data_IF_006964758069
#
_entry.id   IF_006964758069
#
_cell.length_a   1.000
_cell.length_b   1.000
_cell.length_c   1.000
_cell.angle_alpha   90.00
_cell.angle_beta   90.00
_cell.angle_gamma   90.00
#
_symmetry.space_group_name_H-M   'P 1'
#
loop_
_entity.id
_entity.type
_entity.pdbx_description
1 polymer ?
#
# COMPACT_ATOMS: atom_id res chain seq x y z
N UNK A 1 -10.07 -5.61 -7.02
CA UNK A 1 -9.47 -4.60 -7.94
C UNK A 1 -9.16 -4.12 -7.09
N UNK A 2 -10.18 -2.94 -6.14
CA UNK A 2 -10.00 -2.09 -5.44
C UNK A 2 -8.85 -1.65 -4.30
N UNK A 3 -8.72 -3.03 -3.54
CA UNK A 3 -7.50 -3.27 -2.30
C UNK A 3 -6.14 -2.83 -3.59
N UNK A 4 -6.13 -3.65 -4.55
CA UNK A 4 -4.81 -3.28 -5.53
C UNK A 4 -4.76 -1.82 -5.72
N UNK A 5 -5.41 -1.56 -6.14
CA UNK A 5 -5.65 0.09 -6.61
C UNK A 5 -5.74 1.14 -5.61
N UNK A 6 -5.76 0.61 -4.55
CA UNK A 6 -5.45 1.75 -3.63
C UNK A 6 -4.65 1.64 -3.46
N UNK A 7 -3.36 0.55 -3.46
CA UNK A 7 -2.26 0.83 -2.73
C UNK A 7 -1.13 1.36 -4.20
N UNK A 8 -1.71 0.45 -5.10
CA UNK A 8 -0.63 1.18 -6.21
C UNK A 8 -1.09 2.63 -6.74
N UNK A 9 -1.76 3.57 -6.68
CA UNK A 9 -2.38 4.59 -7.35
C UNK A 9 -1.38 5.88 -6.12
N UNK A 10 -1.50 5.71 -5.60
CA UNK A 10 -0.71 6.07 -3.99
C UNK A 10 0.96 5.90 -4.25
N UNK A 11 1.40 4.72 -5.64
CA UNK A 11 2.95 4.26 -5.52
C UNK A 11 3.49 3.34 -4.27
N UNK A 12 2.58 2.92 -3.89
CA UNK A 12 2.75 2.08 -2.45
C UNK A 12 3.22 0.30 -3.08
N UNK A 13 2.98 0.42 -4.33
CA UNK A 13 3.44 -1.01 -4.85
C UNK A 13 2.82 -0.81 -6.74
N UNK A 14 3.29 -1.89 -6.82
CA UNK A 14 3.11 -1.93 -8.55
C UNK A 14 2.31 -2.99 -8.80
N UNK A 15 1.14 -2.75 -10.13
CA UNK A 15 0.23 -3.78 -9.89
C UNK A 15 0.09 -4.12 -11.66
N UNK A 16 0.49 -5.04 -11.37
CA UNK A 16 -0.01 -6.31 -12.54
C UNK A 16 -1.26 -7.07 -13.27
N UNK A 17 -1.74 -6.28 -13.98
CA UNK A 17 -3.05 -6.68 -14.53
C UNK A 17 -3.04 -8.34 -14.76
N UNK A 18 -4.23 -9.08 -14.47
CA UNK A 18 -4.73 -10.37 -14.25
C UNK A 18 -3.94 -10.72 -15.98
N UNK A 19 -4.52 -9.96 -17.09
CA UNK A 19 -4.68 -10.31 -18.49
C UNK A 19 -2.94 -10.13 -18.77
N UNK A 20 -2.05 -9.39 -18.38
CA UNK A 20 -0.49 -9.25 -18.47
C UNK A 20 0.54 -10.14 -17.55
N UNK A 21 -0.36 -10.83 -17.01
CA UNK A 21 0.71 -11.36 -15.59
C UNK A 21 1.13 -12.65 -16.42
N UNK A 22 2.19 -12.37 -16.75
CA UNK A 22 3.48 -13.58 -16.84
C UNK A 22 4.57 -14.19 -16.59
N UNK A 23 5.20 -14.62 -16.10
CA UNK A 23 6.64 -15.85 -15.56
C UNK A 23 7.72 -14.20 -15.60
N UNK A 24 7.68 -13.54 -17.07
CA UNK A 24 8.91 -12.20 -17.30
C UNK A 24 7.90 -11.25 -16.48
N UNK A 25 6.87 -10.85 -17.12
CA UNK A 25 6.24 -9.27 -16.19
C UNK A 25 6.67 -9.59 -14.67
N UNK A 26 6.06 -10.60 -14.45
CA UNK A 26 6.54 -10.88 -12.66
C UNK A 26 7.71 -10.45 -12.25
N UNK A 27 8.69 -11.13 -13.18
CA UNK A 27 10.58 -11.50 -12.89
C UNK A 27 10.63 -9.71 -12.92
N UNK A 28 10.18 -9.08 -14.23
CA UNK A 28 10.73 -7.92 -14.57
C UNK A 28 10.54 -6.65 -13.41
N UNK A 29 8.62 -6.51 -12.90
CA UNK A 29 8.47 -5.45 -11.83
C UNK A 29 9.27 -6.13 -10.52
N UNK A 30 9.59 -7.50 -9.69
CA UNK A 30 10.30 -7.71 -8.84
C UNK A 30 11.25 -7.61 -9.20
N UNK A 31 12.00 -7.36 -9.91
CA UNK A 31 13.74 -7.21 -10.35
C UNK A 31 13.65 -5.80 -10.09
N UNK A 32 12.96 -4.88 -10.68
CA UNK A 32 13.03 -3.48 -11.09
C UNK A 32 12.83 -2.73 -9.42
N UNK A 33 11.86 -3.30 -8.70
CA UNK A 33 11.73 -3.28 -7.18
C UNK A 33 12.88 -3.53 -6.43
N UNK A 34 13.43 -4.55 -6.05
CA UNK A 34 14.58 -5.04 -5.69
C UNK A 34 15.62 -4.75 -5.85
N UNK A 35 16.27 -4.55 -7.40
CA UNK A 35 17.57 -3.40 -7.68
C UNK A 35 17.42 -2.21 -7.23
N UNK A 36 16.45 -1.26 -7.11
CA UNK A 36 16.89 -0.19 -6.68
C UNK A 36 16.12 0.19 -5.38
N UNK A 37 16.98 0.91 -4.38
CA UNK A 37 17.24 1.40 -3.35
C UNK A 37 16.02 2.78 -3.51
N UNK A 38 16.20 3.29 -4.20
CA UNK A 38 15.26 4.52 -4.48
C UNK A 38 13.93 4.06 -4.38
N UNK A 39 13.15 3.27 -5.31
CA UNK A 39 11.98 2.81 -5.49
C UNK A 39 11.56 2.02 -4.25
N UNK A 40 12.52 1.56 -3.36
CA UNK A 40 12.07 0.58 -2.13
C UNK A 40 11.41 1.56 -1.05
N UNK A 41 12.55 3.07 -0.96
CA UNK A 41 12.25 3.31 0.15
C UNK A 41 10.65 4.48 -0.11
N UNK A 42 10.91 4.39 -1.34
CA UNK A 42 9.58 5.64 -2.15
C UNK A 42 8.00 4.94 -1.78
N UNK A 43 8.51 3.87 -2.07
CA UNK A 43 7.65 2.53 -1.77
C UNK A 43 6.78 2.01 -0.27
N UNK A 44 7.83 2.27 0.52
CA UNK A 44 7.99 1.91 1.76
C UNK A 44 7.28 3.39 2.51
N UNK A 45 7.59 4.15 2.28
CA UNK A 45 7.05 5.31 3.09
C UNK A 45 5.71 5.83 2.08
N UNK A 46 5.52 5.70 1.10
CA UNK A 46 4.13 6.01 0.93
C UNK A 46 2.86 4.96 1.51
N UNK A 47 3.55 3.39 2.01
CA UNK A 47 2.69 2.37 2.40
C UNK A 47 2.63 2.95 3.64
N UNK A 48 3.94 2.92 4.13
CA UNK A 48 3.28 3.70 6.20
C UNK A 48 2.41 4.70 5.93
N UNK A 49 2.35 5.64 4.82
CA UNK A 49 1.21 6.90 4.98
C UNK A 49 -0.14 6.35 4.61
N UNK A 50 -0.69 5.06 4.21
CA UNK A 50 -1.76 4.37 3.75
C UNK A 50 -1.99 3.73 4.70
N UNK A 51 -1.21 2.69 5.21
CA UNK A 51 -1.26 1.79 6.60
C UNK A 51 -2.31 2.28 7.54
N UNK A 52 -2.65 3.48 7.87
CA UNK A 52 -3.53 3.55 9.58
C UNK A 52 -2.72 3.50 9.86
N UNK A 53 -1.48 3.53 10.74
CA UNK A 53 -0.93 2.65 12.10
C UNK A 53 -1.57 3.05 13.23
N UNK A 54 -2.21 4.47 13.56
CA UNK A 54 -3.53 4.70 14.66
C UNK A 54 -4.70 4.56 14.61
N UNK A 55 -5.18 3.56 13.53
CA UNK A 55 -6.55 3.15 13.41
C UNK A 55 -7.45 3.09 14.86
N UNK A 56 -6.41 1.83 15.66
CA UNK A 56 -7.26 1.49 16.53
C UNK A 56 -7.57 2.76 18.14
N UNK A 57 -6.33 3.46 17.68
CA UNK A 57 -6.53 4.73 18.96
C UNK A 57 -7.97 5.68 18.25
N UNK A 58 -8.19 5.63 17.09
CA UNK A 58 -8.93 6.51 16.38
C UNK A 58 -10.50 6.09 16.50
N UNK A 59 -10.18 4.57 16.29
CA UNK A 59 -11.71 3.89 16.58
C UNK A 59 -12.00 4.17 18.13
N UNK A 60 -11.23 3.76 18.91
CA UNK A 60 -11.23 4.08 20.82
C UNK A 60 -11.90 5.64 21.00
N UNK A 61 -11.29 6.42 20.51
CA UNK A 61 -11.52 7.97 20.55
C UNK A 61 -13.12 8.40 19.97
N UNK A 62 -13.55 7.86 18.97
CA UNK A 62 -14.95 7.41 18.19
C UNK A 62 -15.80 7.13 19.32
N UNK A 63 -15.48 5.67 19.74
CA UNK A 63 -16.12 5.10 20.99
C UNK A 63 -16.69 6.17 22.35
N UNK A 64 -15.41 6.52 22.60
CA UNK A 64 -15.42 7.40 23.89
C UNK A 64 -15.93 8.82 23.65
N UNK A 65 -15.81 9.51 22.55
CA UNK A 65 -16.50 10.70 22.02
C UNK A 65 -18.35 10.22 21.98
N UNK A 66 -18.57 9.39 21.84
CA UNK A 66 -19.91 8.65 21.41
C UNK A 66 -20.72 8.53 23.06
N UNK A 67 -20.27 8.13 23.99
CA UNK A 67 -20.08 7.53 25.37
C UNK A 67 -20.81 8.59 26.34
N UNK A 68 -19.46 9.99 25.81
CA UNK A 68 -19.14 10.94 26.89
C UNK A 68 -20.45 12.24 26.35
N UNK A 69 -20.92 12.00 25.20
CA UNK A 69 -22.34 12.71 25.24
C UNK A 69 -23.40 12.96 25.76
#
# INVERSE_FOLDING_TARGET
>A
TKNALSVSNVGAAKLIPESDLTPDSLFQEVNEIMSSESIQKEMSEKSKKIGVPDAADRLIKILTDLVNK
#
